data_IF_308272830000
#
_entry.id   IF_308272830000
#
_cell.length_a   1.000
_cell.length_b   1.000
_cell.length_c   1.000
_cell.angle_alpha   90.00
_cell.angle_beta   90.00
_cell.angle_gamma   90.00
#
_symmetry.space_group_name_H-M   'P 1'
#
loop_
_entity.id
_entity.type
_entity.pdbx_description
1 polymer ?
#
# COMPACT_ATOMS: atom_id res chain seq x y z
N UNK A 1 7.85 48.35 70.13
CA UNK A 1 8.78 49.02 68.86
C UNK A 1 10.13 48.20 68.68
N UNK A 2 10.32 47.42 67.43
CA UNK A 2 11.28 47.46 66.56
C UNK A 2 10.81 46.62 65.38
N UNK A 3 10.42 47.62 64.10
CA UNK A 3 10.79 46.96 62.83
C UNK A 3 11.81 45.99 62.34
N UNK A 4 12.17 44.78 61.39
CA UNK A 4 12.77 44.83 61.04
C UNK A 4 12.34 44.04 59.60
N UNK A 5 12.95 44.84 58.50
CA UNK A 5 12.22 44.94 57.06
C UNK A 5 13.35 44.27 56.45
N UNK A 6 12.96 43.42 56.09
CA UNK A 6 14.24 42.39 55.11
C UNK A 6 13.27 41.96 53.26
N UNK A 7 13.72 42.18 52.56
CA UNK A 7 13.71 42.41 51.25
C UNK A 7 13.04 41.61 50.61
N UNK A 8 12.44 41.99 48.97
CA UNK A 8 12.03 41.01 48.11
C UNK A 8 13.20 40.11 47.53
N UNK A 9 12.48 39.16 47.61
CA UNK A 9 12.86 38.17 46.38
C UNK A 9 12.02 37.69 45.26
N UNK A 10 11.23 38.11 44.21
CA UNK A 10 10.73 37.50 43.22
C UNK A 10 11.06 36.80 42.37
N UNK A 11 11.33 35.52 42.28
CA UNK A 11 11.82 34.50 41.64
C UNK A 11 10.85 34.14 40.94
N UNK A 12 10.19 34.81 39.77
CA UNK A 12 9.33 34.31 38.52
C UNK A 12 10.04 32.93 38.25
N UNK A 13 9.66 31.71 38.46
CA UNK A 13 10.04 30.22 38.01
C UNK A 13 8.76 30.16 36.88
N UNK A 14 9.09 30.04 35.81
CA UNK A 14 8.99 29.45 34.45
C UNK A 14 8.84 27.94 34.47
N UNK A 15 6.84 27.81 34.97
CA UNK A 15 7.15 26.17 34.87
C UNK A 15 6.57 26.26 33.43
N UNK A 16 8.09 25.22 32.53
CA UNK A 16 7.16 24.42 31.52
C UNK A 16 6.50 23.02 32.19
N UNK A 17 5.26 23.25 31.79
CA UNK A 17 4.35 22.08 31.55
C UNK A 17 4.46 20.79 30.97
N UNK A 18 5.79 19.37 31.51
CA UNK A 18 5.70 18.34 30.53
C UNK A 18 4.41 17.59 30.56
N UNK A 19 3.77 17.90 30.20
CA UNK A 19 2.43 16.64 29.76
C UNK A 19 3.85 15.40 29.49
N UNK A 20 3.92 14.64 30.75
CA UNK A 20 4.00 13.46 31.00
C UNK A 20 2.28 12.68 31.14
N UNK A 21 1.99 11.68 30.42
CA UNK A 21 0.98 10.71 30.35
C UNK A 21 1.57 9.57 31.46
N UNK A 22 1.53 9.70 32.69
CA UNK A 22 1.16 8.87 33.78
C UNK A 22 0.44 7.52 33.64
N UNK A 23 1.36 6.46 33.50
CA UNK A 23 0.17 5.37 33.52
C UNK A 23 0.68 4.91 35.04
N UNK A 24 -0.74 4.46 35.79
CA UNK A 24 -1.47 3.75 36.73
C UNK A 24 -0.90 2.39 37.13
N UNK A 25 0.11 2.35 37.68
CA UNK A 25 0.27 0.73 37.44
C UNK A 25 -0.43 0.00 38.38
N UNK A 26 -0.96 0.45 39.35
CA UNK A 26 -2.47 -0.23 40.23
C UNK A 26 -3.29 -0.20 38.90
N UNK A 27 -3.69 0.48 38.02
CA UNK A 27 -4.83 0.00 36.91
C UNK A 27 -4.07 -0.77 36.04
N UNK A 28 -2.64 -1.23 35.90
CA UNK A 28 -1.92 -2.47 34.81
C UNK A 28 -2.24 -3.76 35.49
N UNK A 29 -3.49 -4.18 36.12
CA UNK A 29 -3.94 -5.55 36.63
C UNK A 29 -4.38 -6.44 35.32
N UNK A 30 -3.26 -7.80 35.26
CA UNK A 30 -3.98 -8.36 34.10
C UNK A 30 -5.32 -8.66 34.62
N UNK A 31 -6.29 -7.77 33.56
CA UNK A 31 -7.69 -8.73 33.06
C UNK A 31 -7.30 -9.80 32.59
N UNK A 32 -8.08 -10.70 33.11
CA UNK A 32 -8.11 -11.91 32.48
C UNK A 32 -8.36 -12.39 30.95
N UNK A 33 -7.29 -12.52 30.03
CA UNK A 33 -7.64 -12.35 28.54
C UNK A 33 -8.97 -13.37 29.12
N UNK A 34 -9.94 -12.96 28.51
CA UNK A 34 -11.32 -13.46 27.62
C UNK A 34 -10.32 -13.98 26.66
N UNK A 35 -10.27 -14.87 26.27
CA UNK A 35 -10.61 -15.50 24.55
C UNK A 35 -11.81 -14.77 24.10
N UNK A 36 -12.07 -13.95 23.69
CA UNK A 36 -13.01 -13.58 23.49
C UNK A 36 -12.13 -14.15 21.73
N UNK A 37 -12.58 -15.21 21.37
CA UNK A 37 -12.67 -15.43 19.81
C UNK A 37 -13.38 -14.97 19.48
N UNK A 38 -12.83 -13.71 19.21
CA UNK A 38 -14.07 -13.03 17.83
C UNK A 38 -13.91 -14.25 17.04
N UNK A 39 -15.23 -14.71 16.72
CA UNK A 39 -15.45 -15.10 15.81
C UNK A 39 -15.80 -15.20 14.26
N UNK A 40 -14.05 -15.03 14.01
CA UNK A 40 -13.39 -15.01 12.85
C UNK A 40 -14.84 -14.47 11.54
N UNK A 41 -15.37 -13.56 11.09
CA UNK A 41 -16.41 -14.07 10.08
C UNK A 41 -16.16 -13.81 8.72
N UNK A 42 -15.78 -15.26 8.64
CA UNK A 42 -14.50 -15.45 8.09
C UNK A 42 -15.12 -15.90 6.21
N UNK A 43 -14.57 -14.82 5.10
CA UNK A 43 -14.84 -15.15 3.84
C UNK A 43 -13.41 -16.56 3.60
N UNK A 44 -12.66 -17.34 4.41
CA UNK A 44 -12.28 -18.03 4.51
C UNK A 44 -10.45 -17.86 3.96
N UNK A 45 -9.84 -16.75 3.71
CA UNK A 45 -8.12 -16.41 3.08
C UNK A 45 -7.21 -17.05 4.00
N UNK A 46 -6.53 -17.32 3.52
CA UNK A 46 -5.05 -17.64 4.26
C UNK A 46 -4.85 -16.58 4.64
N UNK A 47 -3.90 -16.77 5.29
CA UNK A 47 -2.71 -15.37 6.03
C UNK A 47 -1.80 -15.20 4.98
N UNK A 48 -1.48 -14.15 4.34
CA UNK A 48 -1.11 -13.64 3.51
C UNK A 48 0.46 -13.39 3.89
N UNK A 49 1.22 -14.13 2.61
CA UNK A 49 2.67 -15.19 2.62
C UNK A 49 3.36 -14.29 1.62
N UNK A 50 2.78 -14.04 0.56
CA UNK A 50 3.90 -12.89 -0.73
C UNK A 50 4.93 -11.85 0.20
N UNK A 51 6.34 -12.47 0.49
CA UNK A 51 7.19 -11.53 0.78
C UNK A 51 8.21 -10.94 -0.84
N UNK A 52 8.59 -9.86 -0.17
CA UNK A 52 10.00 -9.46 -1.48
C UNK A 52 10.96 -7.94 -1.17
N UNK A 53 12.36 -8.07 -0.83
CA UNK A 53 13.13 -7.50 -0.79
C UNK A 53 12.97 -6.04 -1.94
N UNK A 54 12.26 -5.13 -1.40
CA UNK A 54 12.80 -3.75 -2.35
C UNK A 54 14.47 -3.25 -2.47
N UNK A 55 15.20 -3.24 -3.55
CA UNK A 55 16.44 -3.28 -3.88
C UNK A 55 16.71 -2.70 -4.85
N UNK A 56 17.03 -1.24 -4.12
CA UNK A 56 16.95 0.06 -5.18
C UNK A 56 18.26 0.71 -4.65
N UNK A 57 18.98 1.79 -4.86
CA UNK A 57 20.00 2.63 -5.00
C UNK A 57 20.48 2.06 -3.32
N UNK A 58 21.19 0.90 -3.64
CA UNK A 58 21.81 0.38 -2.19
C UNK A 58 21.15 0.16 -0.92
N UNK A 59 20.11 -0.09 -1.03
CA UNK A 59 19.17 -0.26 0.16
C UNK A 59 18.37 -1.85 0.10
N UNK A 60 18.03 -2.66 1.21
CA UNK A 60 17.76 -4.05 0.94
C UNK A 60 16.44 -3.59 1.50
N UNK A 61 14.98 -3.45 1.48
CA UNK A 61 14.31 -4.01 2.64
C UNK A 61 13.26 -4.70 2.29
N UNK A 62 13.26 -5.27 3.03
CA UNK A 62 11.79 -6.43 3.05
C UNK A 62 10.70 -6.11 3.30
N UNK A 63 9.53 -6.66 2.36
CA UNK A 63 7.88 -5.63 2.95
C UNK A 63 7.10 -7.44 2.14
N UNK A 64 6.30 -7.58 3.25
CA UNK A 64 5.20 -8.48 3.20
C UNK A 64 3.63 -8.04 2.81
N UNK A 65 3.29 -8.53 2.13
CA UNK A 65 1.68 -8.53 1.49
C UNK A 65 0.75 -8.20 2.44
N UNK A 66 1.43 -8.89 3.77
CA UNK A 66 0.58 -8.83 4.84
C UNK A 66 0.37 -7.54 5.69
N UNK A 67 1.44 -6.33 5.36
CA UNK A 67 1.17 -5.50 5.63
C UNK A 67 2.33 -5.01 6.97
N UNK A 68 3.50 -6.26 6.86
CA UNK A 68 4.61 -5.93 7.84
C UNK A 68 6.11 -5.62 6.60
N UNK A 69 6.69 -5.04 7.51
CA UNK A 69 8.07 -4.30 6.81
C UNK A 69 8.99 -4.12 7.49
N UNK A 70 10.00 -4.58 6.66
CA UNK A 70 11.56 -4.38 7.11
C UNK A 70 11.93 -5.27 8.69
N UNK A 71 11.37 -6.70 8.73
CA UNK A 71 11.92 -7.67 9.86
C UNK A 71 12.07 -8.99 9.40
N UNK A 72 12.79 -9.67 9.30
CA UNK A 72 12.40 -10.94 9.28
C UNK A 72 12.03 -11.99 9.98
N UNK A 73 10.53 -11.97 10.63
CA UNK A 73 10.33 -12.57 11.60
C UNK A 73 10.56 -13.88 11.98
N UNK A 74 10.93 -14.74 10.81
CA UNK A 74 11.68 -15.78 10.77
C UNK A 74 13.07 -16.42 12.04
N UNK A 75 13.86 -14.82 11.70
CA UNK A 75 15.30 -14.63 12.66
C UNK A 75 14.72 -13.93 13.69
N UNK A 76 13.61 -13.54 13.79
CA UNK A 76 13.78 -12.13 14.41
C UNK A 76 14.30 -11.27 14.31
N UNK A 77 15.00 -10.64 13.17
CA UNK A 77 15.97 -9.98 12.79
C UNK A 77 15.61 -8.86 11.82
N UNK A 78 16.30 -7.42 11.89
CA UNK A 78 16.15 -6.42 11.10
C UNK A 78 16.29 -6.96 9.80
N UNK A 79 15.30 -6.39 8.73
CA UNK A 79 15.57 -6.76 7.11
C UNK A 79 15.62 -5.53 6.49
N UNK A 80 15.98 -4.25 7.26
CA UNK A 80 16.31 -2.93 6.11
C UNK A 80 17.20 -2.36 6.01
N UNK A 81 18.15 -2.95 5.20
CA UNK A 81 19.85 -2.69 5.09
C UNK A 81 20.47 -1.50 4.25
N UNK A 82 21.44 -0.77 5.02
CA UNK A 82 22.04 0.17 4.08
C UNK A 82 23.50 0.22 4.41
N UNK A 83 24.38 0.10 3.59
CA UNK A 83 24.56 -0.33 2.46
C UNK A 83 23.92 -1.82 2.41
N UNK A 84 22.84 -1.92 1.17
CA UNK A 84 22.94 -3.74 0.66
C UNK A 84 24.34 -4.73 0.82
N UNK A 85 24.22 -5.49 1.53
CA UNK A 85 24.97 -6.12 1.62
C UNK A 85 26.19 -6.10 2.71
N UNK A 86 26.28 -5.16 3.41
CA UNK A 86 27.03 -4.70 4.58
C UNK A 86 26.84 -5.69 6.06
N UNK A 87 25.44 -6.38 5.78
CA UNK A 87 24.70 -6.91 7.19
C UNK A 87 24.63 -5.50 8.23
N UNK A 88 24.65 -4.18 7.70
CA UNK A 88 24.40 -3.10 8.36
C UNK A 88 22.65 -2.71 8.47
N UNK A 89 21.56 -2.58 9.46
CA UNK A 89 20.32 -2.50 9.34
C UNK A 89 20.24 -1.12 10.40
N UNK A 90 19.37 -0.15 9.84
CA UNK A 90 18.83 1.27 10.19
C UNK A 90 17.56 1.31 10.77
N UNK A 91 16.66 0.08 10.34
CA UNK A 91 15.20 0.43 10.55
C UNK A 91 15.13 -1.24 11.16
N UNK A 92 14.48 -1.65 12.03
CA UNK A 92 14.34 -3.16 12.67
C UNK A 92 12.96 -3.14 12.05
N UNK A 93 11.94 -3.25 12.20
CA UNK A 93 10.47 -3.34 11.89
C UNK A 93 9.67 -1.86 11.78
N UNK A 94 9.06 -1.88 10.53
CA UNK A 94 7.19 -1.41 10.42
C UNK A 94 5.98 -2.00 10.12
N UNK A 95 5.05 -1.49 10.30
CA UNK A 95 4.29 -2.01 9.66
C UNK A 95 2.94 -0.75 9.14
N UNK A 96 2.00 -1.13 8.16
CA UNK A 96 1.12 -0.48 8.08
C UNK A 96 0.18 -0.21 8.64
N UNK A 97 -0.78 1.03 9.16
CA UNK A 97 -1.97 1.20 9.76
C UNK A 97 -2.76 1.83 8.96
N UNK A 98 -4.06 1.61 8.76
CA UNK A 98 -4.87 2.03 8.29
C UNK A 98 -6.53 1.82 8.87
N UNK A 99 -7.33 3.14 8.98
CA UNK A 99 -8.31 3.38 9.69
C UNK A 99 -9.54 4.20 8.96
N UNK A 100 -10.95 3.86 9.02
CA UNK A 100 -11.88 4.74 8.71
C UNK A 100 -13.02 4.92 9.61
N UNK A 101 -14.43 5.06 9.03
CA UNK A 101 -15.56 4.98 9.28
C UNK A 101 -16.42 4.83 8.94
N UNK A 102 -17.17 3.22 9.62
CA UNK A 102 -18.25 3.05 8.44
C UNK A 102 -19.84 3.79 8.65
N UNK A 103 -20.50 3.66 7.74
CA UNK A 103 -21.68 4.46 7.68
C UNK A 103 -22.74 5.37 8.58
N UNK A 104 -22.29 3.91 9.96
CA UNK A 104 -23.10 4.53 11.35
C UNK A 104 -21.85 5.79 12.44
N UNK A 105 -20.65 6.08 11.11
CA UNK A 105 -19.44 6.60 11.95
C UNK A 105 -18.96 6.26 13.15
N UNK A 106 -18.77 4.67 13.23
CA UNK A 106 -18.12 3.94 14.05
C UNK A 106 -16.57 3.46 13.62
N UNK A 107 -15.65 4.08 14.12
CA UNK A 107 -14.01 4.23 13.38
C UNK A 107 -14.11 2.46 13.50
N UNK A 108 -13.48 2.42 12.33
CA UNK A 108 -12.49 0.66 12.29
C UNK A 108 -11.20 1.05 11.66
N UNK A 109 -10.39 0.20 12.44
CA UNK A 109 -8.92 0.11 12.35
C UNK A 109 -8.28 -0.79 12.01
N UNK A 110 -7.17 -0.77 11.38
CA UNK A 110 -6.65 -1.88 10.89
C UNK A 110 -5.00 -1.16 11.43
N UNK A 111 -4.61 -1.51 13.02
CA UNK A 111 -3.54 -0.96 13.11
C UNK A 111 -2.44 -2.37 13.91
N UNK A 112 -2.30 -2.82 13.51
CA UNK A 112 -1.41 -4.27 14.00
C UNK A 112 0.44 -3.65 13.91
N UNK A 113 0.54 -3.76 15.23
CA UNK A 113 2.11 -3.60 16.19
C UNK A 113 3.18 -4.74 15.46
N UNK A 114 3.48 -4.55 14.92
CA UNK A 114 4.95 -5.70 15.11
C UNK A 114 3.97 -7.82 14.68
N UNK A 115 3.26 -7.66 14.32
CA UNK A 115 2.79 -8.84 13.93
C UNK A 115 2.27 -9.68 15.03
N UNK A 116 1.51 -9.34 15.98
CA UNK A 116 0.49 -10.15 17.23
C UNK A 116 -1.30 -10.01 16.18
N UNK A 117 -0.93 -10.82 15.22
CA UNK A 117 -2.45 -11.34 14.56
C UNK A 117 -2.09 -10.69 13.61
N UNK A 118 -3.38 -10.75 12.59
CA UNK A 118 -3.68 -10.45 11.06
C UNK A 118 -4.65 -9.43 11.04
N UNK A 119 -4.07 -8.38 10.64
CA UNK A 119 -5.14 -7.08 9.97
C UNK A 119 -5.54 -7.24 8.52
N UNK A 120 -4.29 -7.78 7.97
CA UNK A 120 -4.25 -7.24 6.46
C UNK A 120 -4.54 -9.25 5.76
N UNK A 121 -5.12 -9.01 4.49
CA UNK A 121 -4.79 -10.13 3.62
C UNK A 121 -4.86 -9.46 2.00
N UNK A 122 -4.16 -10.18 0.98
CA UNK A 122 -4.41 -9.89 -0.09
C UNK A 122 -5.86 -9.88 -0.77
N UNK A 123 -5.57 -9.64 -1.78
CA UNK A 123 -6.64 -9.25 -2.88
C UNK A 123 -7.77 -7.81 -2.82
N UNK A 124 -8.80 -7.66 -3.76
CA UNK A 124 -9.49 -6.57 -3.62
C UNK A 124 -10.97 -7.13 -2.83
N UNK A 125 -12.04 -6.11 -2.00
CA UNK A 125 -13.01 -6.38 -1.58
C UNK A 125 -14.31 -5.88 -2.28
N UNK A 126 -15.19 -6.41 -2.63
CA UNK A 126 -16.40 -6.72 -2.92
C UNK A 126 -16.88 -5.24 -2.95
N UNK A 127 -17.35 -4.69 -3.98
CA UNK A 127 -18.06 -3.98 -3.85
C UNK A 127 -19.55 -3.47 -4.40
N UNK A 128 -20.89 -2.97 -4.73
CA UNK A 128 -22.51 -2.60 -4.80
C UNK A 128 -22.45 -1.97 -5.72
N UNK A 129 -21.28 -0.84 -5.89
CA UNK A 129 -21.70 0.54 -6.59
C UNK A 129 -22.14 1.82 -5.87
N UNK A 130 -21.93 1.37 -4.30
CA UNK A 130 -22.07 2.60 -3.12
C UNK A 130 -21.11 3.32 -3.17
N UNK A 131 -21.52 4.72 -3.31
CA UNK A 131 -20.83 6.03 -2.62
C UNK A 131 -20.73 7.00 -4.16
N UNK A 132 -19.82 7.96 -4.23
CA UNK A 132 -19.17 8.46 -5.06
C UNK A 132 -17.76 8.64 -6.05
N UNK A 133 -18.09 7.87 -7.05
CA UNK A 133 -16.98 7.38 -7.97
C UNK A 133 -16.53 8.84 -8.78
N UNK A 134 -15.31 9.18 -8.03
CA UNK A 134 -14.85 10.06 -8.87
C UNK A 134 -12.88 9.70 -8.84
N UNK A 135 -12.12 9.03 -9.69
CA UNK A 135 -10.87 8.95 -9.51
C UNK A 135 -10.05 9.89 -9.30
N UNK A 136 -10.40 10.99 -10.12
CA UNK A 136 -9.75 12.16 -10.03
C UNK A 136 -9.63 12.86 -8.14
N UNK A 137 -10.40 12.68 -7.41
CA UNK A 137 -10.30 12.76 -5.83
C UNK A 137 -10.33 11.38 -5.77
N UNK A 138 -9.63 10.57 -6.11
CA UNK A 138 -9.45 9.00 -5.18
C UNK A 138 -10.41 8.32 -4.61
N UNK A 139 -11.68 8.44 -4.93
CA UNK A 139 -13.17 7.94 -4.57
C UNK A 139 -13.40 6.87 -5.57
N UNK A 140 -13.27 5.82 -4.71
CA UNK A 140 -13.90 4.85 -5.49
C UNK A 140 -14.91 3.95 -4.65
N UNK A 141 -15.64 3.05 -5.37
CA UNK A 141 -17.02 2.51 -4.81
C UNK A 141 -16.47 1.87 -3.55
N UNK A 142 -17.75 1.81 -2.96
CA UNK A 142 -17.82 0.68 -1.77
C UNK A 142 -18.71 0.18 -1.78
N UNK A 143 -19.02 -1.48 -0.73
CA UNK A 143 -19.88 -2.26 -0.99
C UNK A 143 -19.91 -3.01 0.32
N UNK A 144 -20.25 -4.10 -0.02
CA UNK A 144 -20.35 -5.45 1.11
C UNK A 144 -18.91 -6.13 1.42
N UNK A 145 -17.99 -5.50 0.42
CA UNK A 145 -16.51 -5.55 1.77
C UNK A 145 -16.16 -7.08 1.97
N UNK A 146 -16.32 -7.68 0.61
CA UNK A 146 -16.46 -9.74 1.23
C UNK A 146 -15.80 -9.75 -0.38
N UNK A 147 -14.98 -11.43 0.22
CA UNK A 147 -13.41 -11.79 -0.62
C UNK A 147 -13.61 -13.19 -0.74
N UNK A 148 -13.51 -13.76 -1.57
CA UNK A 148 -13.62 -15.49 -1.98
C UNK A 148 -12.39 -15.57 -1.77
N UNK A 149 -11.69 -17.25 -1.31
CA UNK A 149 -10.48 -17.75 -0.89
C UNK A 149 -9.55 -17.35 -2.29
N UNK A 150 -9.78 -17.63 -3.24
CA UNK A 150 -9.28 -17.75 -4.73
C UNK A 150 -8.51 -16.54 -4.95
N UNK A 151 -9.51 -15.60 -5.05
CA UNK A 151 -9.02 -14.16 -5.45
C UNK A 151 -8.09 -13.72 -4.31
N UNK A 152 -8.27 -14.00 -2.50
CA UNK A 152 -7.24 -13.98 -1.98
C UNK A 152 -5.81 -14.50 -2.25
N UNK A 153 -6.15 -15.75 -2.57
CA UNK A 153 -4.55 -16.61 -3.16
C UNK A 153 -4.07 -15.95 -4.43
N UNK A 154 -4.75 -15.47 -5.69
CA UNK A 154 -4.46 -14.93 -6.76
C UNK A 154 -3.66 -13.61 -6.64
N UNK A 155 -4.05 -12.70 -5.72
CA UNK A 155 -3.72 -10.81 -5.24
C UNK A 155 -2.27 -11.31 -4.40
N UNK A 156 -2.11 -12.38 -3.57
CA UNK A 156 -0.39 -12.62 -2.94
C UNK A 156 0.26 -12.46 -3.13
N UNK A 157 0.59 -10.99 -4.28
CA UNK A 157 1.79 -11.36 -4.95
C UNK A 157 2.01 -9.69 -4.66
N UNK A 158 3.09 -9.17 -5.41
CA UNK A 158 4.40 -8.22 -5.37
C UNK A 158 4.18 -7.97 -7.16
N UNK A 159 3.40 -6.91 -7.69
CA UNK A 159 3.72 -6.78 -8.70
C UNK A 159 4.81 -5.20 -9.31
N UNK A 160 5.85 -5.96 -10.13
CA UNK A 160 7.06 -4.83 -9.81
C UNK A 160 6.89 -4.07 -11.18
N UNK A 161 7.32 -3.00 -11.55
CA UNK A 161 7.59 -2.16 -12.57
C UNK A 161 8.69 -1.27 -12.53
N UNK A 162 9.24 -1.29 -13.83
CA UNK A 162 10.86 -0.11 -13.79
C UNK A 162 9.85 0.97 -14.47
N UNK A 163 10.77 2.44 -14.50
CA UNK A 163 10.17 3.26 -15.38
C UNK A 163 10.94 3.28 -16.57
N UNK A 164 11.84 3.03 -16.45
CA UNK A 164 12.69 2.44 -17.92
C UNK A 164 11.94 1.41 -18.57
N UNK A 165 11.46 0.29 -18.68
CA UNK A 165 10.79 -0.43 -19.04
C UNK A 165 9.34 0.22 -20.02
N UNK A 166 8.77 1.00 -18.91
CA UNK A 166 7.35 2.10 -19.12
C UNK A 166 7.58 2.58 -20.20
N UNK A 167 9.23 3.14 -20.37
CA UNK A 167 9.18 4.07 -21.06
C UNK A 167 9.97 3.82 -22.88
N UNK A 168 10.65 2.44 -22.37
CA UNK A 168 10.79 1.80 -23.70
C UNK A 168 9.24 1.00 -24.25
N UNK A 169 8.65 0.73 -23.76
CA UNK A 169 7.35 -0.11 -24.13
C UNK A 169 6.55 0.80 -24.97
N UNK A 170 6.30 2.79 -24.29
CA UNK A 170 5.55 3.21 -24.69
C UNK A 170 6.19 4.17 -26.11
N UNK A 171 7.84 4.17 -26.21
CA UNK A 171 8.69 4.51 -27.15
C UNK A 171 8.23 3.33 -28.55
N UNK A 172 8.18 2.33 -28.59
CA UNK A 172 8.39 1.10 -29.67
C UNK A 172 6.78 1.04 -29.75
N UNK A 173 6.00 1.39 -28.99
CA UNK A 173 4.63 0.93 -29.24
C UNK A 173 4.13 2.30 -29.94
N UNK A 174 4.45 3.56 -29.89
CA UNK A 174 4.48 4.87 -30.42
C UNK A 174 5.18 4.73 -32.27
N UNK A 175 6.27 4.21 -32.09
CA UNK A 175 6.91 4.01 -33.42
C UNK A 175 6.22 2.83 -34.07
N UNK A 176 5.76 1.10 -33.25
CA UNK A 176 4.83 0.82 -34.28
C UNK A 176 3.66 0.89 -35.09
N UNK A 177 2.93 2.43 -34.31
CA UNK A 177 1.52 2.76 -34.83
C UNK A 177 2.28 4.01 -35.80
N UNK A 178 3.50 5.01 -35.77
CA UNK A 178 4.10 5.97 -36.84
C UNK A 178 4.36 4.86 -38.29
N UNK A 179 3.40 5.83 -39.33
CA UNK A 179 4.18 5.27 -40.74
C UNK A 179 5.51 5.46 -41.28
N UNK A 180 6.16 6.50 -40.03
CA UNK A 180 7.98 6.80 -40.29
C UNK A 180 8.70 6.04 -39.83
N UNK A 181 8.17 5.04 -38.87
CA UNK A 181 9.13 4.42 -38.24
C UNK A 181 9.21 2.95 -38.25
N UNK A 182 10.17 2.19 -38.69
CA UNK A 182 10.03 0.83 -38.42
C UNK A 182 10.71 0.20 -36.54
N UNK A 183 9.80 -0.23 -36.56
CA UNK A 183 9.94 -0.77 -34.92
C UNK A 183 11.04 -1.83 -35.16
N UNK A 184 11.25 -2.33 -36.19
CA UNK A 184 11.77 -4.11 -35.94
C UNK A 184 13.13 -2.98 -36.29
N UNK A 185 13.39 -2.14 -36.86
CA UNK A 185 14.62 -1.73 -36.65
C UNK A 185 15.06 -0.90 -35.72
N UNK A 186 14.37 0.38 -34.95
CA UNK A 186 14.63 1.35 -33.77
C UNK A 186 14.61 0.61 -32.76
N UNK A 187 13.69 -0.77 -32.61
CA UNK A 187 13.45 -1.80 -31.29
C UNK A 187 13.89 -2.86 -31.57
N UNK A 188 15.09 -3.31 -31.93
CA UNK A 188 15.22 -4.73 -32.43
C UNK A 188 14.85 -5.74 -31.36
N UNK A 189 14.58 -6.89 -31.38
CA UNK A 189 14.44 -8.03 -30.53
C UNK A 189 13.42 -7.43 -29.53
N UNK A 190 12.85 -6.38 -29.23
CA UNK A 190 11.58 -6.00 -28.37
C UNK A 190 10.81 -6.78 -28.35
N UNK A 191 10.73 -6.87 -26.62
CA UNK A 191 9.01 -7.59 -26.41
C UNK A 191 8.70 -6.66 -25.07
N UNK A 192 7.35 -7.23 -25.16
CA UNK A 192 6.51 -6.43 -23.78
C UNK A 192 6.87 -7.48 -22.71
N UNK A 193 7.57 -6.55 -21.65
CA UNK A 193 7.84 -7.50 -20.51
C UNK A 193 6.81 -7.91 -19.52
N UNK A 194 6.66 -8.95 -18.74
CA UNK A 194 5.94 -9.31 -18.21
C UNK A 194 5.29 -8.54 -16.75
N UNK A 195 6.23 -7.36 -16.80
CA UNK A 195 5.89 -6.58 -15.80
C UNK A 195 4.57 -5.26 -16.65
N UNK A 196 4.26 -5.12 -17.53
CA UNK A 196 3.28 -5.15 -18.36
C UNK A 196 2.08 -5.85 -18.54
N UNK A 197 2.53 -6.80 -18.90
CA UNK A 197 1.57 -8.08 -18.98
C UNK A 197 0.73 -8.65 -17.96
N UNK A 198 1.18 -8.91 -16.94
CA UNK A 198 0.65 -9.15 -15.71
C UNK A 198 0.46 -8.12 -14.52
N UNK A 199 0.35 -6.45 -15.32
CA UNK A 199 0.06 -5.92 -14.47
C UNK A 199 -1.82 -5.79 -14.42
N UNK A 200 -1.66 -5.60 -12.50
CA UNK A 200 -3.18 -5.94 -12.17
C UNK A 200 -3.95 -4.59 -12.59
N UNK A 201 -3.88 -3.96 -13.68
CA UNK A 201 -5.13 -2.90 -13.89
C UNK A 201 -6.17 -2.98 -13.98
N UNK A 202 -6.98 -3.88 -14.11
CA UNK A 202 -8.29 -4.22 -13.77
C UNK A 202 -8.28 -5.67 -13.23
N UNK A 203 -9.29 -5.70 -12.26
CA UNK A 203 -9.61 -7.18 -11.68
C UNK A 203 -10.24 -8.25 -12.54
N UNK A 204 -9.72 -9.20 -13.10
CA UNK A 204 -9.90 -10.44 -13.70
C UNK A 204 -11.10 -10.96 -13.48
N UNK A 205 -12.29 -10.34 -13.85
CA UNK A 205 -13.96 -11.12 -13.66
C UNK A 205 -13.69 -12.43 -13.82
N UNK A 206 -13.24 -13.39 -14.61
CA UNK A 206 -12.67 -14.68 -14.67
C UNK A 206 -12.39 -15.67 -13.25
N UNK A 207 -11.74 -15.00 -12.63
CA UNK A 207 -11.26 -15.78 -10.86
C UNK A 207 -12.42 -15.85 -10.12
N UNK A 208 -13.90 -14.80 -10.52
CA UNK A 208 -14.92 -14.91 -9.35
C UNK A 208 -16.04 -14.22 -9.99
N UNK A 209 -16.84 -14.93 -10.73
CA UNK A 209 -18.18 -14.40 -11.47
C UNK A 209 -19.28 -14.41 -10.48
N UNK A 210 -19.38 -14.68 -9.20
CA UNK A 210 -19.74 -14.65 -7.93
C UNK A 210 -20.28 -13.19 -7.24
N UNK A 211 -19.28 -12.34 -7.48
CA UNK A 211 -19.02 -11.01 -6.73
C UNK A 211 -18.36 -10.02 -7.50
N UNK A 212 -18.78 -8.68 -7.35
CA UNK A 212 -18.35 -7.75 -7.81
C UNK A 212 -17.61 -6.91 -7.11
N UNK A 213 -15.96 -6.83 -7.78
CA UNK A 213 -14.61 -6.27 -6.89
C UNK A 213 -15.08 -5.48 -6.98
N UNK A 214 -14.01 -4.18 -6.75
CA UNK A 214 -13.36 -3.44 -7.45
C UNK A 214 -12.25 -3.74 -8.55
N UNK A 215 -13.30 -2.97 -9.83
CA UNK A 215 -12.55 -3.37 -11.32
C UNK A 215 -11.24 -2.65 -11.07
N UNK A 216 -10.88 -1.16 -11.05
CA UNK A 216 -9.71 -0.80 -11.20
C UNK A 216 -8.45 -0.75 -9.65
N UNK A 217 -7.68 -1.95 -10.22
CA UNK A 217 -6.68 -2.31 -8.79
C UNK A 217 -5.44 -1.58 -8.60
N UNK A 218 -5.09 -1.49 -9.78
CA UNK A 218 -3.56 -0.34 -9.88
C UNK A 218 -3.93 0.41 -11.40
N UNK A 219 -3.15 1.85 -10.91
CA UNK A 219 -3.38 2.79 -12.02
C UNK A 219 -2.60 2.53 -13.20
N UNK A 220 -3.54 2.62 -14.65
CA UNK A 220 -2.66 2.49 -15.78
C UNK A 220 -3.03 3.68 -16.49
N UNK A 221 -2.50 4.05 -17.65
CA UNK A 221 -2.21 4.81 -18.72
C UNK A 221 -3.30 3.91 -19.68
N UNK A 222 -4.82 4.61 -19.70
CA UNK A 222 -5.41 3.80 -20.84
C UNK A 222 -5.68 4.94 -22.00
N UNK A 223 -4.81 4.45 -23.05
CA UNK A 223 -4.18 5.15 -24.32
C UNK A 223 -5.89 5.53 -25.10
N UNK A 224 -6.47 3.86 -25.24
CA UNK A 224 -8.03 4.30 -26.13
C UNK A 224 -8.92 4.57 -25.50
N UNK A 225 -9.28 5.02 -24.18
CA UNK A 225 -10.29 5.39 -23.20
C UNK A 225 -11.70 4.45 -22.73
N UNK A 226 -11.06 3.75 -23.24
CA UNK A 226 -12.09 2.19 -22.97
C UNK A 226 -12.24 1.96 -21.57
N UNK A 227 -11.30 2.22 -20.97
CA UNK A 227 -11.27 1.62 -19.34
C UNK A 227 -10.83 0.36 -18.90
N UNK A 228 -10.59 -0.82 -19.54
CA UNK A 228 -10.08 -1.28 -19.76
C UNK A 228 -8.15 -1.40 -20.10
N UNK A 229 -7.38 -2.25 -19.14
CA UNK A 229 -6.13 -2.14 -18.93
C UNK A 229 -6.03 -3.30 -20.24
N UNK A 230 -5.46 -3.01 -21.52
CA UNK A 230 -4.84 -3.77 -22.56
C UNK A 230 -3.71 -3.32 -23.03
N UNK A 231 -2.18 -4.33 -22.71
CA UNK A 231 -0.99 -3.65 -23.40
C UNK A 231 -1.03 -4.06 -24.72
N UNK A 232 -2.07 -4.72 -25.67
CA UNK A 232 -2.13 -4.83 -27.00
C UNK A 232 -2.41 -3.30 -27.65
N UNK A 233 -3.23 -2.70 -26.69
CA UNK A 233 -3.80 -1.16 -27.15
C UNK A 233 -2.84 -0.19 -26.69
N UNK A 234 -1.68 -0.37 -26.51
CA UNK A 234 -0.67 0.64 -25.64
C UNK A 234 -0.63 1.27 -24.48
N UNK A 235 -2.01 0.12 -23.55
CA UNK A 235 -1.82 0.51 -22.05
C UNK A 235 -0.51 0.35 -21.41
N UNK A 236 -0.14 0.87 -20.34
CA UNK A 236 0.74 0.59 -19.64
C UNK A 236 0.53 0.84 -18.01
N UNK A 237 1.63 0.54 -17.05
CA UNK A 237 1.05 0.97 -15.39
C UNK A 237 1.33 2.58 -15.60
N UNK A 238 0.39 3.43 -14.86
CA UNK A 238 0.77 4.77 -15.11
C UNK A 238 1.92 5.53 -14.60
N UNK A 239 3.05 5.24 -15.14
CA UNK A 239 3.69 6.52 -14.41
C UNK A 239 3.50 7.87 -15.94
N UNK A 240 3.58 8.75 -14.81
CA UNK A 240 3.95 10.26 -15.58
C UNK A 240 5.11 10.65 -16.42
N UNK A 241 5.26 10.21 -17.77
CA UNK A 241 6.53 10.67 -18.73
C UNK A 241 6.29 11.49 -19.58
N UNK A 242 5.11 12.54 -19.11
CA UNK A 242 5.49 13.96 -20.14
C UNK A 242 5.24 14.99 -19.03
N UNK A 243 5.29 14.29 -17.25
CA UNK A 243 4.99 15.57 -16.36
C UNK A 243 3.73 16.80 -16.41
N UNK A 244 2.93 15.85 -17.26
CA UNK A 244 1.53 16.72 -17.01
C UNK A 244 0.58 16.44 -15.76
N UNK A 245 0.78 15.91 -15.05
CA UNK A 245 0.29 15.48 -13.84
C UNK A 245 0.31 16.42 -12.36
N UNK A 246 0.00 17.13 -12.17
CA UNK A 246 0.14 17.95 -11.05
C UNK A 246 -1.05 17.27 -9.78
N UNK A 247 0.11 16.83 -8.94
CA UNK A 247 -0.52 16.24 -7.92
C UNK A 247 -1.24 17.36 -7.11
N UNK A 248 -0.57 18.57 -7.06
CA UNK A 248 -1.59 19.12 -6.11
C UNK A 248 -3.15 19.51 -6.28
N UNK A 249 -3.40 19.40 -7.42
CA UNK A 249 -4.84 19.10 -7.77
C UNK A 249 -5.49 17.68 -8.82
N UNK A 250 -4.71 16.66 -8.71
CA UNK A 250 -5.55 15.34 -8.88
C UNK A 250 -4.90 14.82 -8.13
N UNK A 251 -5.72 13.75 -6.96
CA UNK A 251 -5.87 12.56 -6.15
C UNK A 251 -5.58 11.55 -7.05
N UNK A 252 -5.77 11.37 -8.41
CA UNK A 252 -5.42 10.21 -9.05
C UNK A 252 -3.99 9.56 -8.41
N UNK A 253 -4.14 8.50 -7.97
CA UNK A 253 -2.92 7.55 -8.11
C UNK A 253 -2.16 7.20 -9.60
N UNK A 254 -0.81 8.10 -9.02
CA UNK A 254 0.42 7.47 -10.35
C UNK A 254 1.50 6.73 -9.79
N UNK A 255 2.27 6.34 -10.60
CA UNK A 255 3.85 5.71 -10.01
C UNK A 255 4.17 6.72 -10.36
N UNK A 256 5.66 6.54 -8.61
CA UNK A 256 6.93 7.28 -8.80
C UNK A 256 7.73 6.28 -9.14
N UNK A 257 9.05 7.39 -9.02
CA UNK A 257 10.45 6.36 -8.81
C UNK A 257 10.72 5.70 -10.04
N UNK A 258 12.23 5.29 -10.34
CA UNK A 258 12.44 4.33 -11.11
C UNK A 258 12.65 2.87 -11.24
N UNK A 259 11.37 2.53 -10.25
CA UNK A 259 11.20 0.61 -9.38
C UNK A 259 10.12 1.18 -8.37
N UNK A 260 9.31 0.77 -8.75
CA UNK A 260 7.69 0.44 -8.26
C UNK A 260 7.70 -0.75 -8.02
N UNK A 261 7.18 -1.17 -6.75
CA UNK A 261 6.63 -2.38 -5.93
C UNK A 261 4.68 -2.19 -5.67
N UNK A 262 3.51 -2.84 -6.44
CA UNK A 262 2.47 -2.80 -6.54
C UNK A 262 1.86 -3.76 -6.02
N UNK A 263 1.20 -3.42 -4.33
CA UNK A 263 0.21 -4.96 -4.13
C UNK A 263 -0.77 -4.64 -3.74
N UNK A 264 -2.37 -5.52 -4.00
CA UNK A 264 -3.37 -5.34 -3.79
C UNK A 264 -3.52 -6.06 -2.27
N UNK A 265 -4.35 -5.42 -1.20
CA UNK A 265 -4.96 -6.06 0.25
C UNK A 265 -5.78 -5.04 0.49
N UNK A 266 -6.32 -5.71 1.30
CA UNK A 266 -7.42 -5.61 2.48
C UNK A 266 -7.66 -5.86 3.86
N UNK A 267 -8.41 -5.60 4.87
CA UNK A 267 -8.76 -5.17 6.07
C UNK A 267 -9.18 -6.45 6.97
N UNK A 268 -10.13 -6.70 5.86
CA UNK A 268 -11.10 -7.38 5.99
C UNK A 268 -10.49 -8.71 6.01
N UNK A 269 -10.39 -9.95 4.86
CA UNK A 269 -10.02 -11.15 4.77
C UNK A 269 -10.76 -12.45 5.38
N UNK A 270 -11.31 -12.09 6.35
CA UNK A 270 -11.69 -12.87 7.26
C UNK A 270 -13.49 -12.29 7.57
#
# INVERSE_FOLDING_TARGET
MRKYLILLFVVNFLSSNAILAWNDPTNSGSKSKMNNSVTLRAANCTPATGKKFLEFNNVSALIETGGSMWQDRSRNDAAYEVPKGSNETVIYAGALWMGGTDPNNQLRIAALTFRSGNDFWAGPLSVDGGGSFDVNQGTLDWGFADISPEVCMEYDNFYITERQEIELFNAWYECSNDPNCDASIEYPDYSTPSSILQWPGNFNVDLDYTQSYDFNLAPFYDRNNDGIYNPADGDYPWYDLTNQIDCRTSRRVTLYGDYNMWWVFNDKGN
#
